data_IF_657326962863
#
_entry.id   IF_657326962863
#
_cell.length_a   1.000
_cell.length_b   1.000
_cell.length_c   1.000
_cell.angle_alpha   90.00
_cell.angle_beta   90.00
_cell.angle_gamma   90.00
#
_symmetry.space_group_name_H-M   'P 1'
#
loop_
_entity.id
_entity.type
_entity.pdbx_description
1 polymer ?
#
# COMPACT_ATOMS: atom_id res chain seq x y z
N UNK A 1 15.02 -25.73 16.71
CA UNK A 1 15.58 -23.80 16.44
C UNK A 1 16.03 -23.88 17.99
N UNK A 2 17.28 -23.15 18.42
CA UNK A 2 17.13 -22.45 19.82
C UNK A 2 16.28 -21.58 19.72
N UNK A 3 15.83 -21.24 21.12
CA UNK A 3 14.72 -19.99 21.71
C UNK A 3 15.42 -18.58 21.14
N UNK A 4 16.51 -18.57 21.46
CA UNK A 4 17.22 -16.91 20.98
C UNK A 4 17.34 -16.86 19.70
N UNK A 5 17.52 -18.01 18.55
CA UNK A 5 17.78 -17.42 17.50
C UNK A 5 15.93 -17.37 16.64
N UNK A 6 15.36 -18.27 17.16
CA UNK A 6 13.73 -18.09 17.09
C UNK A 6 13.42 -16.05 17.41
N UNK A 7 13.95 -16.33 18.65
CA UNK A 7 13.49 -14.97 19.44
C UNK A 7 13.81 -13.65 18.48
N UNK A 8 15.64 -13.74 18.17
CA UNK A 8 16.10 -12.27 17.27
C UNK A 8 15.70 -12.63 15.70
N UNK A 9 14.75 -13.83 14.94
CA UNK A 9 14.76 -13.53 13.68
C UNK A 9 13.28 -13.13 13.64
N UNK A 10 12.66 -13.54 14.72
CA UNK A 10 10.46 -12.89 15.38
C UNK A 10 11.48 -11.42 15.39
N UNK A 11 11.81 -10.47 16.00
CA UNK A 11 12.26 -9.64 16.28
C UNK A 11 13.11 -8.52 14.99
N UNK A 12 14.04 -9.33 14.51
CA UNK A 12 14.49 -8.86 13.23
C UNK A 12 13.05 -8.88 12.08
N UNK A 13 12.34 -9.27 12.06
CA UNK A 13 11.45 -9.18 11.07
C UNK A 13 10.26 -8.60 11.52
N UNK A 14 9.92 -7.99 12.81
CA UNK A 14 9.32 -6.89 13.73
C UNK A 14 10.16 -5.34 13.09
N UNK A 15 11.23 -5.88 13.42
CA UNK A 15 12.54 -4.44 13.05
C UNK A 15 12.25 -4.30 11.44
N UNK A 16 12.37 -4.86 10.65
CA UNK A 16 12.15 -4.85 9.31
C UNK A 16 10.95 -4.40 8.69
N UNK A 17 9.92 -4.37 9.27
CA UNK A 17 8.34 -4.22 8.73
C UNK A 17 8.41 -2.91 9.27
N UNK A 18 8.58 -2.35 10.66
CA UNK A 18 8.59 -1.01 10.86
C UNK A 18 9.49 -0.21 10.42
N UNK A 19 10.55 -1.02 9.99
CA UNK A 19 11.49 0.16 8.63
C UNK A 19 10.51 0.69 7.68
N UNK A 20 9.98 -0.66 6.76
CA UNK A 20 9.08 -0.74 5.61
C UNK A 20 7.61 0.27 5.61
N UNK A 21 7.42 0.16 6.61
CA UNK A 21 5.87 0.61 6.75
C UNK A 21 5.86 2.49 7.13
N UNK A 22 7.34 2.58 7.93
CA UNK A 22 7.93 4.15 8.06
C UNK A 22 8.47 4.79 6.79
N UNK A 23 9.02 3.84 5.99
CA UNK A 23 9.82 4.92 4.72
C UNK A 23 9.22 4.52 3.59
N UNK A 24 8.04 3.49 3.68
CA UNK A 24 7.65 3.24 2.49
C UNK A 24 5.71 3.33 2.30
N UNK A 25 5.24 4.31 2.96
CA UNK A 25 3.98 4.46 3.18
C UNK A 25 2.87 4.12 2.28
N UNK A 26 2.80 4.36 1.04
CA UNK A 26 2.68 4.16 -0.02
C UNK A 26 2.22 1.97 -0.13
N UNK A 27 3.20 1.29 0.31
CA UNK A 27 3.13 -0.37 0.84
C UNK A 27 1.29 -0.46 1.26
N UNK A 28 0.90 0.29 2.58
CA UNK A 28 -0.24 0.26 2.87
C UNK A 28 -1.16 0.74 2.22
N UNK A 29 -1.31 1.49 0.62
CA UNK A 29 -2.26 1.88 -0.09
C UNK A 29 -1.83 0.88 -0.96
N UNK A 30 -1.06 0.26 -1.90
CA UNK A 30 -1.27 -0.72 -3.02
C UNK A 30 -1.55 -2.05 -2.08
N UNK A 31 -1.79 -2.88 -0.50
CA UNK A 31 -2.33 -3.82 -0.38
C UNK A 31 -4.05 -3.57 0.11
N UNK A 32 -4.07 -2.10 0.47
CA UNK A 32 -5.99 -1.73 0.14
C UNK A 32 -6.08 -1.70 -0.86
N UNK A 33 -5.29 -1.04 -2.38
CA UNK A 33 -5.94 -1.15 -3.30
C UNK A 33 -6.16 -2.23 -3.62
N UNK A 34 -5.37 -3.72 -4.07
CA UNK A 34 -5.59 -4.78 -4.43
C UNK A 34 -6.67 -5.83 -4.18
N UNK A 35 -7.49 -5.01 -3.53
CA UNK A 35 -8.88 -5.72 -3.69
C UNK A 35 -9.77 -4.90 -3.99
N UNK A 36 -9.59 -3.65 -4.74
CA UNK A 36 -10.60 -3.42 -5.03
C UNK A 36 -10.63 -3.51 -7.23
N UNK A 37 -11.53 -3.79 -7.75
CA UNK A 37 -12.19 -3.95 -8.88
C UNK A 37 -13.01 -3.51 -9.54
N UNK A 38 -13.62 -3.06 -10.30
CA UNK A 38 -14.58 -2.54 -11.43
C UNK A 38 -14.16 -0.91 -11.49
N UNK A 39 -15.35 -0.15 -10.45
CA UNK A 39 -15.59 1.43 -10.55
C UNK A 39 -14.81 1.58 -9.34
N UNK A 40 -14.99 0.74 -8.10
CA UNK A 40 -14.67 0.95 -6.60
C UNK A 40 -13.24 1.30 -6.83
N UNK A 41 -12.09 1.23 -7.29
CA UNK A 41 -11.33 1.32 -7.76
C UNK A 41 -10.69 2.95 -8.23
N UNK A 42 -12.10 3.29 -8.82
CA UNK A 42 -12.01 4.93 -9.08
C UNK A 42 -12.07 6.05 -7.60
N UNK A 43 -12.76 5.54 -6.37
CA UNK A 43 -13.49 5.46 -4.87
C UNK A 43 -11.78 6.45 -4.29
N UNK A 44 -11.96 7.63 -4.14
CA UNK A 44 -10.64 7.98 -3.20
C UNK A 44 -10.50 7.27 -1.92
N UNK A 45 -9.42 6.53 -1.41
CA UNK A 45 -9.65 6.35 -0.43
C UNK A 45 -8.98 7.17 0.88
N UNK A 46 -9.31 6.46 2.23
CA UNK A 46 -8.95 7.07 3.29
C UNK A 46 -7.68 7.72 3.13
N UNK A 47 -7.35 9.33 4.00
CA UNK A 47 -5.74 9.32 3.27
C UNK A 47 -5.50 10.50 2.33
N UNK A 48 -6.37 9.99 1.62
CA UNK A 48 -5.91 10.73 0.10
C UNK A 48 -6.66 12.26 -0.05
N UNK A 49 -6.14 13.11 -0.98
CA UNK A 49 -7.31 13.91 -0.96
C UNK A 49 -8.01 13.29 -2.36
N UNK A 50 -8.63 14.40 -3.48
CA UNK A 50 -9.38 13.84 -4.31
C UNK A 50 -7.81 13.99 -5.56
N UNK A 51 -7.08 15.23 -5.37
CA UNK A 51 -5.70 15.64 -6.05
C UNK A 51 -4.88 15.05 -6.37
N UNK A 52 -4.47 14.43 -4.66
CA UNK A 52 -3.33 12.85 -4.57
C UNK A 52 -4.10 11.74 -5.30
N UNK A 53 -5.16 11.53 -5.07
CA UNK A 53 -6.10 10.34 -6.03
C UNK A 53 -5.78 10.61 -7.52
N UNK A 54 -6.07 11.51 -7.79
CA UNK A 54 -6.40 11.65 -9.46
C UNK A 54 -4.72 11.76 -9.98
N UNK A 55 -4.02 12.65 -9.46
CA UNK A 55 -2.51 12.14 -10.01
C UNK A 55 -1.69 10.61 -9.16
N UNK A 56 -2.12 9.89 -8.40
CA UNK A 56 -1.73 8.23 -8.05
C UNK A 56 -2.34 7.95 -9.50
N UNK A 57 -3.82 7.77 -9.74
CA UNK A 57 -4.27 7.36 -10.76
C UNK A 57 -3.51 7.26 -11.96
N UNK A 58 -3.14 8.70 -12.38
CA UNK A 58 -2.14 9.31 -13.62
C UNK A 58 -1.21 8.69 -13.86
N UNK A 59 -0.52 7.88 -12.40
CA UNK A 59 0.56 6.87 -12.87
C UNK A 59 0.32 5.50 -12.91
N UNK A 60 -0.53 5.22 -13.04
CA UNK A 60 -1.18 3.71 -13.69
C UNK A 60 -2.43 3.77 -14.57
N UNK A 61 -2.46 4.09 -15.67
CA UNK A 61 -3.82 4.38 -16.79
C UNK A 61 -4.41 2.93 -16.50
N UNK A 62 -3.50 2.41 -17.04
CA UNK A 62 -3.97 1.23 -17.53
C UNK A 62 -4.94 0.40 -16.29
N UNK A 63 -4.94 0.40 -15.25
CA UNK A 63 -5.60 0.13 -13.81
C UNK A 63 -6.37 0.86 -13.91
N UNK A 64 -6.55 2.24 -14.28
CA UNK A 64 -7.46 3.51 -13.85
C UNK A 64 -8.15 3.61 -14.87
N UNK A 65 -8.30 2.68 -15.86
CA UNK A 65 -9.08 3.58 -17.23
C UNK A 65 -10.66 3.38 -17.02
N UNK A 66 -10.60 4.45 -17.21
CA UNK A 66 -12.46 5.01 -17.22
C UNK A 66 -12.71 5.42 -15.58
N UNK A 67 -11.60 6.29 -14.86
CA UNK A 67 -11.99 6.82 -13.62
C UNK A 67 -11.48 8.37 -13.80
N UNK A 68 -10.76 8.14 -14.65
CA UNK A 68 -9.90 9.54 -15.28
C UNK A 68 -11.06 10.64 -16.37
N UNK A 69 -12.38 10.03 -17.06
CA UNK A 69 -12.67 10.70 -17.68
C UNK A 69 -14.31 11.79 -17.08
#
# INVERSE_FOLDING_TARGET
MDKKIFLYVVVGILVLLLFVFTFFPGITYAIMDSGKTGTDKCSVPAGYTEQDWYEHMSHHPEIYKGCLS
#
